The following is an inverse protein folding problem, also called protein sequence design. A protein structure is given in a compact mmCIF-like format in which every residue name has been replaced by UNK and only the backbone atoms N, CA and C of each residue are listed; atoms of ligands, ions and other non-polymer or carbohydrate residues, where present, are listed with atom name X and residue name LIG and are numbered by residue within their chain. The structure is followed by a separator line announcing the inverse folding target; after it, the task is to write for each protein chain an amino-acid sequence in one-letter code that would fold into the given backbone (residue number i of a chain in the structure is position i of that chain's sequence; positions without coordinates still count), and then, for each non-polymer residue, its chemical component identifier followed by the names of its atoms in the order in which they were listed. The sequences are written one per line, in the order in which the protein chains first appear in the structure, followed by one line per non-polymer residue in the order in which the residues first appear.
data_IF_815157836554
#
_entry.id   IF_815157836554
#
_cell.length_a   1.000
_cell.length_b   1.000
_cell.length_c   1.000
_cell.angle_alpha   90.00
_cell.angle_beta   90.00
_cell.angle_gamma   90.00
#
_symmetry.space_group_name_H-M   'P 1'
#
loop_
_entity.id
_entity.type
_entity.pdbx_description
1 polymer ?
#
# COMPACT_ATOMS: atom_id res chain seq x y z
N UNK A 1 -1.20 -5.02 27.87
CA UNK A 1 0.79 -5.77 27.68
C UNK A 1 1.14 -4.58 26.67
N UNK A 2 2.49 -4.11 27.41
CA UNK A 2 3.34 -3.66 26.15
C UNK A 2 3.43 -4.18 24.87
N UNK A 3 3.25 -5.73 24.76
CA UNK A 3 3.54 -6.39 23.49
C UNK A 3 2.39 -6.01 22.72
N UNK A 4 1.03 -5.75 22.77
CA UNK A 4 -0.42 -5.70 22.13
C UNK A 4 -0.41 -4.13 22.09
N UNK A 5 0.33 -2.82 22.69
CA UNK A 5 0.51 -1.52 22.47
C UNK A 5 1.51 -1.79 21.12
N UNK A 6 3.02 -2.53 21.17
CA UNK A 6 3.50 -2.61 19.80
C UNK A 6 2.98 -2.73 18.60
N UNK A 7 2.08 -4.50 18.68
CA UNK A 7 1.43 -4.66 16.97
C UNK A 7 0.35 -3.41 16.89
N UNK A 8 -0.26 -2.98 17.70
CA UNK A 8 -1.36 -1.89 17.59
C UNK A 8 -0.85 -0.88 16.59
N UNK A 9 -0.14 0.13 17.32
CA UNK A 9 0.81 0.87 16.87
C UNK A 9 1.57 0.29 15.22
N UNK A 10 2.14 -0.66 15.54
CA UNK A 10 2.69 -0.92 14.16
C UNK A 10 1.23 -1.18 13.24
N UNK A 11 0.47 -1.96 13.15
CA UNK A 11 -0.75 -1.60 12.08
C UNK A 11 -1.45 -0.08 11.63
N UNK A 12 -1.49 0.32 12.86
CA UNK A 12 -2.22 1.71 13.00
C UNK A 12 -1.10 2.59 12.06
N UNK A 13 -0.12 3.03 12.24
CA UNK A 13 0.63 3.94 11.81
C UNK A 13 1.05 3.50 10.31
N UNK A 14 1.48 2.58 10.42
CA UNK A 14 1.42 2.02 8.52
C UNK A 14 -0.01 2.42 7.96
N UNK A 15 -1.04 1.47 8.48
CA UNK A 15 -2.37 1.49 7.98
C UNK A 15 -2.69 3.76 7.94
N UNK A 16 -2.43 4.55 8.58
CA UNK A 16 -2.61 5.88 8.69
C UNK A 16 -1.66 6.01 7.48
N UNK A 17 -0.76 5.79 7.39
CA UNK A 17 0.27 6.32 5.92
C UNK A 17 -0.29 5.91 4.72
N UNK A 18 -0.38 4.42 4.40
CA UNK A 18 -1.15 3.97 3.25
C UNK A 18 -2.83 4.27 3.05
N UNK A 19 -3.23 5.19 3.87
CA UNK A 19 -4.35 6.02 3.64
C UNK A 19 -4.64 7.48 3.00
N UNK A 20 -3.30 7.96 3.46
CA UNK A 20 -3.24 9.19 3.24
C UNK A 20 -2.47 8.75 1.38
N UNK A 21 -2.12 8.13 1.59
CA UNK A 21 -0.91 7.84 -0.20
C UNK A 21 -2.44 7.40 -1.12
N UNK A 22 -3.32 6.57 -0.73
CA UNK A 22 -4.10 6.19 -1.99
C UNK A 22 -5.44 7.52 -1.36
N UNK A 23 -5.60 8.07 -0.63
CA UNK A 23 -6.33 9.49 -0.91
C UNK A 23 -5.59 10.38 -1.95
N UNK A 24 -4.53 10.24 -1.39
CA UNK A 24 -3.36 11.32 -2.81
C UNK A 24 -3.73 11.16 -3.85
N UNK A 25 -3.70 9.35 -4.14
CA UNK A 25 -3.81 9.14 -5.49
C UNK A 25 -4.99 9.24 -6.23
N UNK A 26 -5.66 9.19 -5.46
CA UNK A 26 -7.52 9.41 -6.17
C UNK A 26 -7.53 10.55 -6.33
N UNK A 27 -7.47 11.63 -5.10
CA UNK A 27 -7.57 13.03 -5.39
C UNK A 27 -6.74 13.49 -6.51
N UNK A 28 -5.20 13.16 -6.86
CA UNK A 28 -4.44 13.91 -7.71
C UNK A 28 -5.35 13.26 -9.64
N UNK A 29 -6.06 11.79 -9.16
CA UNK A 29 -6.52 11.33 -10.38
C UNK A 29 -7.52 11.98 -10.89
N UNK A 30 -8.55 12.56 -9.74
CA UNK A 30 -10.24 13.16 -10.06
C UNK A 30 -9.80 14.85 -10.39
N UNK A 31 -8.83 15.29 -9.70
CA UNK A 31 -8.42 17.01 -9.59
C UNK A 31 -7.31 17.21 -11.02
N UNK A 32 -6.67 15.84 -11.19
CA UNK A 32 -5.60 16.92 -12.71
C UNK A 32 -5.73 16.19 -13.62
N UNK A 33 -6.74 14.56 -13.94
CA UNK A 33 -6.39 14.28 -14.99
C UNK A 33 -5.59 13.40 -15.02
N UNK A 34 -4.47 13.29 -14.28
CA UNK A 34 -3.28 12.74 -13.86
C UNK A 34 -3.60 11.05 -14.32
N UNK A 35 -3.10 10.16 -15.04
CA UNK A 35 -2.82 8.82 -15.00
C UNK A 35 -2.08 8.55 -13.68
N UNK A 36 -2.39 7.82 -12.91
CA UNK A 36 -1.96 7.72 -11.28
C UNK A 36 -2.14 6.34 -10.72
N UNK A 37 -1.54 5.75 -9.86
CA UNK A 37 -0.96 4.85 -9.77
C UNK A 37 -0.60 4.29 -8.17
N UNK A 38 -0.84 3.01 -7.81
CA UNK A 38 0.59 2.69 -6.59
C UNK A 38 1.61 1.80 -7.02
N UNK A 39 2.60 2.36 -6.76
CA UNK A 39 3.85 1.75 -6.60
C UNK A 39 3.93 1.00 -5.38
N UNK A 40 3.66 -0.49 -5.32
CA UNK A 40 4.15 -1.49 -4.24
C UNK A 40 4.89 -1.56 -3.46
N UNK A 41 5.45 -0.77 -2.63
CA UNK A 41 7.07 -1.78 -1.95
C UNK A 41 6.77 -2.70 -0.70
N UNK A 42 7.28 -3.33 -1.07
CA UNK A 42 7.19 -4.36 0.00
C UNK A 42 8.46 -4.17 0.52
N UNK A 43 8.17 -4.72 1.87
CA UNK A 43 9.49 -4.69 3.34
C UNK A 43 10.52 -5.49 2.81
N UNK A 44 10.36 -6.72 2.21
CA UNK A 44 11.47 -7.50 1.87
C UNK A 44 12.56 -8.02 3.06
N UNK A 45 11.85 -7.60 4.11
CA UNK A 45 12.55 -8.44 5.34
C UNK A 45 12.49 -10.18 5.79
N UNK A 46 13.17 -10.78 6.19
CA UNK A 46 13.39 -12.02 6.48
C UNK A 46 12.38 -13.07 6.49
N UNK A 47 11.31 -12.48 7.15
CA UNK A 47 9.21 -13.09 7.55
C UNK A 47 8.58 -11.96 6.78
N UNK A 48 8.83 -11.35 5.33
CA UNK A 48 7.92 -11.07 4.84
C UNK A 48 7.09 -12.29 3.58
N UNK A 49 5.95 -12.29 3.80
CA UNK A 49 4.67 -13.47 3.52
C UNK A 49 5.31 -12.94 1.80
N UNK A 50 5.38 -14.35 1.38
CA UNK A 50 5.61 -14.31 0.20
C UNK A 50 4.78 -13.65 -0.98
N UNK A 51 3.37 -13.88 -1.05
CA UNK A 51 2.37 -12.91 -1.96
C UNK A 51 2.64 -11.75 -1.06
N UNK A 52 3.13 -10.88 -0.25
CA UNK A 52 3.32 -9.46 -0.20
C UNK A 52 4.73 -9.41 -1.05
N UNK A 53 5.69 -9.85 -0.60
CA UNK A 53 6.94 -10.19 -1.73
C UNK A 53 6.46 -10.02 -3.11
N UNK A 54 5.70 -11.35 -3.60
CA UNK A 54 5.63 -11.03 -4.91
C UNK A 54 4.83 -9.92 -5.95
N UNK A 55 4.20 -8.94 -4.76
CA UNK A 55 3.71 -7.33 -5.17
C UNK A 55 5.13 -6.38 -5.44
N UNK A 56 6.16 -6.49 -5.56
CA UNK A 56 7.34 -5.48 -5.00
C UNK A 56 7.71 -5.32 -6.69
N UNK A 57 7.21 -3.83 -6.49
CA UNK A 57 7.89 -3.07 -8.16
C UNK A 57 6.72 -3.31 -8.78
N UNK A 58 5.43 -3.92 -8.80
CA UNK A 58 4.47 -3.65 -9.10
C UNK A 58 3.28 -2.34 -8.93
N UNK A 59 2.85 -1.67 -10.28
CA UNK A 59 1.93 -1.00 -9.89
C UNK A 59 0.74 -0.90 -9.83
N UNK A 60 -0.48 -0.83 -9.12
CA UNK A 60 -1.87 -1.61 -8.80
C UNK A 60 -2.50 -0.63 -8.92
N UNK A 61 -4.10 -0.11 -8.73
CA UNK A 61 -5.05 0.69 -8.71
C UNK A 61 -4.82 0.85 -6.81
N UNK A 62 -5.54 1.58 -6.58
CA UNK A 62 -6.09 1.85 -5.11
C UNK A 62 -7.17 0.65 -4.72
N UNK A 63 -8.37 0.91 -5.19
CA UNK A 63 -8.96 -0.55 -5.15
C UNK A 63 -8.11 -1.95 -4.95
N UNK A 64 -7.33 -1.87 -6.09
CA UNK A 64 -6.73 -3.46 -5.66
C UNK A 64 -5.70 -3.71 -4.84
N UNK A 65 -5.28 -2.21 -4.07
CA UNK A 65 -4.48 -2.33 -2.78
C UNK A 65 -5.52 -2.44 -1.49
N UNK A 66 -6.74 -2.14 -1.84
CA UNK A 66 -8.24 -1.79 -1.01
C UNK A 66 -7.98 -3.47 -0.79
N UNK A 67 -8.54 -3.73 -1.51
CA UNK A 67 -9.27 -5.02 -1.23
C UNK A 67 -8.36 -5.98 -1.23
N UNK A 68 -6.77 -6.17 -1.61
CA UNK A 68 -5.84 -7.05 -0.88
C UNK A 68 -5.71 -6.84 0.65
N UNK A 69 -5.88 -5.24 1.11
CA UNK A 69 -5.99 -5.42 2.69
C UNK A 69 -7.08 -5.95 3.40
N UNK A 70 -7.69 -6.19 2.95
CA UNK A 70 -8.94 -6.14 3.23
C UNK A 70 -9.29 -7.88 3.11
N UNK A 71 -8.53 -8.49 2.43
CA UNK A 71 -8.64 -10.13 2.64
C UNK A 71 -7.48 -10.37 3.99
N UNK A 72 -7.72 -11.77 4.43
CA UNK A 72 -6.96 -12.49 5.14
C UNK A 72 -6.19 -11.97 6.63
N UNK A 73 -6.19 -10.83 7.03
CA UNK A 73 -5.37 -9.74 7.83
C UNK A 73 -4.43 -9.51 7.16
N UNK A 74 -3.84 -9.31 5.60
CA UNK A 74 -3.23 -8.82 5.19
C UNK A 74 -2.61 -7.43 5.58
N UNK A 75 -3.42 -6.71 6.03
CA UNK A 75 -3.03 -5.34 6.79
C UNK A 75 -2.30 -5.80 8.36
N UNK A 76 -2.85 -6.41 9.15
CA UNK A 76 -2.04 -6.89 10.09
C UNK A 76 -0.49 -7.10 10.18
N UNK A 77 0.29 -7.01 11.18
CA UNK A 77 1.92 -6.82 10.70
C UNK A 77 2.51 -6.87 10.09
N UNK A 78 1.99 -6.01 8.71
CA UNK A 78 2.27 -6.03 7.10
C UNK A 78 3.19 -4.75 7.14
N UNK A 79 4.47 -3.92 7.05
CA UNK A 79 5.34 -3.64 6.77
C UNK A 79 5.29 -2.71 5.53
N UNK A 80 4.59 -3.40 4.54
CA UNK A 80 4.90 -2.70 2.64
C UNK A 80 4.11 -1.28 2.86
N UNK A 81 4.45 -0.76 1.82
CA UNK A 81 4.04 0.67 1.49
C UNK A 81 3.65 1.19 0.04
N UNK A 82 2.70 1.55 -0.09
CA UNK A 82 2.18 1.55 -1.61
C UNK A 82 3.07 3.87 -1.86
N UNK A 83 3.28 3.94 -3.10
CA UNK A 83 3.66 5.15 -3.01
C UNK A 83 3.01 5.23 -4.64
N UNK A 84 1.92 6.53 -4.25
CA UNK A 84 1.96 7.34 -5.46
C UNK A 84 3.25 7.54 -6.98
N UNK A 85 2.39 6.88 -7.79
CA UNK A 85 3.56 7.26 -9.19
C UNK A 85 2.39 7.57 -10.25
N UNK A 86 2.25 8.54 -11.11
CA UNK A 86 2.02 8.56 -12.72
C UNK A 86 2.90 7.93 -13.49
N UNK A 87 1.97 7.69 -14.41
CA UNK A 87 2.62 6.77 -15.70
C UNK A 87 2.04 7.50 -16.99
N UNK A 88 2.61 7.40 -18.27
CA UNK A 88 2.20 7.70 -19.16
C UNK A 88 1.17 6.94 -19.79
N UNK A 89 0.87 6.86 -20.47
CA UNK A 89 -0.63 6.96 -21.85
C UNK A 89 -0.02 5.19 -22.11
N UNK A 90 1.14 4.61 -22.39
CA UNK A 90 1.23 3.39 -22.37
C UNK A 90 2.07 2.75 -21.30
N UNK A 91 2.10 3.07 -20.23
CA UNK A 91 1.87 3.12 -18.67
C UNK A 91 3.68 2.27 -17.94
N UNK A 92 4.54 3.05 -19.20
CA UNK A 92 5.81 3.43 -18.48
C UNK A 92 5.85 4.41 -17.67
#
# INVERSE_FOLDING_TARGET
SMGRAKTIAQTEQVGALRQAQWNETDWAADRLGLKTGLLWLSALKPTTRSWHASRHGKVYTTEQVRDFYAENGNRYNCYCSQIPVLFNDDGS
#
